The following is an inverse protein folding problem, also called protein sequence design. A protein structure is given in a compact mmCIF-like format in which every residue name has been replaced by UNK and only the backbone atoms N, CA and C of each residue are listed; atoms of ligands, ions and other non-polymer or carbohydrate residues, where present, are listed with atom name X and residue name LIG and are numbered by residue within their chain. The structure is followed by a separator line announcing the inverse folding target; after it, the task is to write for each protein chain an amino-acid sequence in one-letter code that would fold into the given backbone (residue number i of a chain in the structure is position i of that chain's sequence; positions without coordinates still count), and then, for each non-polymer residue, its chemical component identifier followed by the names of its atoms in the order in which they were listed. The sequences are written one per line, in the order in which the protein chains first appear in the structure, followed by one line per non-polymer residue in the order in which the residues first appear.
data_IF_621763919615
#
_entry.id   IF_621763919615
#
_cell.length_a   1.000
_cell.length_b   1.000
_cell.length_c   1.000
_cell.angle_alpha   90.00
_cell.angle_beta   90.00
_cell.angle_gamma   90.00
#
_symmetry.space_group_name_H-M   'P 1'
#
loop_
_entity.id
_entity.type
_entity.pdbx_description
1 polymer ?
#
# COMPACT_ATOMS: atom_id res chain seq x y z
N UNK A 1 -25.47 31.99 -41.81
CA UNK A 1 -24.78 31.74 -41.38
C UNK A 1 -25.28 31.40 -40.13
N UNK A 2 -25.51 30.26 -40.06
CA UNK A 2 -26.32 29.61 -38.27
C UNK A 2 -25.41 27.87 -38.65
N UNK A 3 -25.05 27.26 -39.32
CA UNK A 3 -24.71 26.25 -39.70
C UNK A 3 -23.03 26.03 -39.05
N UNK A 4 -22.78 26.74 -38.93
CA UNK A 4 -20.92 26.56 -38.61
C UNK A 4 -20.68 26.84 -37.41
N UNK A 5 -21.77 27.42 -36.24
CA UNK A 5 -21.26 26.98 -34.68
C UNK A 5 -21.56 25.21 -34.19
N UNK A 6 -22.56 24.97 -35.00
CA UNK A 6 -22.79 23.30 -34.28
C UNK A 6 -21.57 22.78 -34.99
N UNK A 7 -20.67 22.74 -35.34
CA UNK A 7 -19.45 22.42 -35.96
C UNK A 7 -18.47 22.45 -34.77
N UNK A 8 -18.23 23.37 -33.91
CA UNK A 8 -17.00 23.86 -33.19
C UNK A 8 -17.48 23.15 -31.69
N UNK A 9 -18.75 22.95 -31.42
CA UNK A 9 -19.77 22.51 -30.23
C UNK A 9 -18.95 20.78 -30.22
N UNK A 10 -18.86 19.86 -31.31
CA UNK A 10 -18.67 18.63 -31.37
C UNK A 10 -16.68 18.58 -30.44
N UNK A 11 -16.36 19.30 -30.22
CA UNK A 11 -14.91 18.86 -30.49
C UNK A 11 -14.90 18.80 -28.99
N UNK A 12 -15.74 19.31 -28.04
CA UNK A 12 -15.59 19.37 -26.58
C UNK A 12 -15.96 18.37 -25.59
N UNK A 13 -16.60 17.10 -26.68
CA UNK A 13 -16.74 15.87 -26.00
C UNK A 13 -15.28 14.53 -25.88
N UNK A 14 -14.09 15.42 -26.13
CA UNK A 14 -13.14 14.79 -26.01
C UNK A 14 -12.42 14.92 -24.75
N UNK A 15 -13.18 14.90 -23.48
CA UNK A 15 -12.59 14.83 -22.45
C UNK A 15 -12.31 13.03 -22.45
N UNK A 16 -11.63 12.64 -22.84
CA UNK A 16 -11.10 11.39 -22.96
C UNK A 16 -10.89 11.20 -20.99
N UNK A 17 -11.43 10.45 -20.04
CA UNK A 17 -10.82 10.55 -18.68
C UNK A 17 -10.07 9.47 -18.72
N UNK A 18 -8.79 10.09 -18.45
CA UNK A 18 -7.42 9.07 -18.45
C UNK A 18 -8.02 8.68 -16.65
N UNK A 19 -9.12 8.38 -16.37
CA UNK A 19 -9.46 7.31 -15.01
C UNK A 19 -9.04 6.46 -15.56
N UNK A 20 -7.98 5.76 -15.37
CA UNK A 20 -7.22 3.65 -15.30
C UNK A 20 -8.41 3.53 -13.69
N UNK A 21 -9.19 2.92 -14.59
CA UNK A 21 -10.36 1.82 -14.02
C UNK A 21 -9.82 2.00 -12.36
N UNK A 22 -10.37 2.34 -11.13
CA UNK A 22 -10.23 2.19 -10.00
C UNK A 22 -10.24 1.13 -9.35
N UNK A 23 -9.53 0.26 -10.03
CA UNK A 23 -9.32 -1.70 -10.03
C UNK A 23 -9.74 -1.47 -8.17
N UNK A 24 -10.57 -1.73 -7.55
CA UNK A 24 -10.53 -2.10 -6.10
C UNK A 24 -9.06 -2.90 -5.10
N UNK A 25 -8.36 -1.44 -4.91
CA UNK A 25 -7.26 -2.01 -5.11
C UNK A 25 -7.30 -3.12 -3.21
N UNK A 26 -7.12 -4.26 -2.81
CA UNK A 26 -6.95 -5.11 -2.51
C UNK A 26 -5.32 -5.23 -1.22
N UNK A 27 -5.45 -5.61 -0.17
CA UNK A 27 -4.37 -5.96 0.54
C UNK A 27 -3.55 -7.11 0.41
N UNK A 28 -2.22 -7.42 0.27
CA UNK A 28 -2.16 -8.46 -0.05
C UNK A 28 -0.72 -8.65 0.99
N UNK A 29 0.08 -9.80 0.39
CA UNK A 29 1.61 -9.94 1.60
C UNK A 29 2.32 -10.05 0.34
N UNK A 30 3.62 -10.30 0.56
CA UNK A 30 5.30 -10.75 -0.10
C UNK A 30 6.01 -11.12 0.46
N UNK A 31 6.87 -12.43 0.53
CA UNK A 31 8.02 -13.00 1.09
C UNK A 31 9.03 -11.95 0.55
N UNK A 32 9.38 -11.50 1.79
CA UNK A 32 10.85 -10.94 1.18
C UNK A 32 12.05 -11.87 1.06
N UNK A 33 12.76 -12.04 0.12
CA UNK A 33 13.80 -12.98 -0.56
C UNK A 33 15.53 -12.71 -0.19
N UNK A 34 15.43 -11.88 -0.52
CA UNK A 34 17.39 -11.37 0.07
C UNK A 34 17.38 -9.79 0.31
N UNK A 35 17.22 -9.98 1.92
CA UNK A 35 17.72 -9.06 3.12
C UNK A 35 18.69 -9.11 3.54
N UNK A 36 20.11 -9.11 3.16
CA UNK A 36 21.42 -9.23 4.08
C UNK A 36 21.21 -8.98 5.27
N UNK A 37 21.09 -9.98 6.59
CA UNK A 37 21.13 -8.88 8.01
C UNK A 37 19.88 -9.53 8.72
N UNK A 38 18.67 -10.41 7.84
CA UNK A 38 18.13 -10.79 8.74
C UNK A 38 18.58 -12.33 9.03
N UNK A 39 17.60 -12.97 10.04
CA UNK A 39 17.60 -14.01 11.39
C UNK A 39 17.07 -15.51 10.55
N UNK A 40 17.91 -15.94 10.28
CA UNK A 40 17.75 -17.44 9.46
C UNK A 40 16.89 -17.90 9.78
N UNK A 41 16.58 -18.46 11.08
CA UNK A 41 15.40 -18.81 11.66
C UNK A 41 13.94 -18.36 11.01
N UNK A 42 13.74 -17.33 10.70
CA UNK A 42 12.43 -16.41 10.40
C UNK A 42 12.40 -16.48 9.00
N UNK A 43 11.12 -16.34 8.57
CA UNK A 43 10.61 -15.79 7.56
C UNK A 43 9.85 -14.56 7.33
N UNK A 44 10.36 -13.32 6.23
CA UNK A 44 9.89 -12.13 6.58
C UNK A 44 8.96 -12.00 5.31
N UNK A 45 8.21 -10.87 5.75
CA UNK A 45 7.09 -10.53 4.81
C UNK A 45 7.08 -9.26 5.06
N UNK A 46 6.40 -8.60 3.13
CA UNK A 46 6.06 -7.20 3.88
C UNK A 46 4.81 -7.32 3.40
N UNK A 47 3.39 -7.06 4.54
CA UNK A 47 2.07 -6.91 4.25
C UNK A 47 1.93 -5.24 3.73
N UNK A 48 1.29 -5.37 2.40
CA UNK A 48 0.89 -3.99 1.79
C UNK A 48 -0.46 -3.80 1.93
N UNK A 49 -0.95 -2.49 2.41
CA UNK A 49 -2.50 -2.19 2.89
C UNK A 49 -2.81 -0.88 1.97
N UNK A 50 -4.16 -1.15 1.40
CA UNK A 50 -4.30 0.24 1.36
C UNK A 50 -4.10 1.34 1.87
N UNK A 51 -3.94 2.73 1.52
CA UNK A 51 -4.03 3.68 2.45
C UNK A 51 -5.72 4.67 2.54
N UNK A 52 -6.57 4.25 1.59
CA UNK A 52 -7.86 4.52 1.95
C UNK A 52 -8.54 3.21 0.93
N UNK A 53 -9.87 3.23 1.80
CA UNK A 53 -11.24 2.34 0.96
C UNK A 53 -12.06 2.96 1.14
N UNK A 54 -12.53 3.22 0.38
CA UNK A 54 -13.78 4.77 -0.04
C UNK A 54 -13.60 5.81 0.86
N UNK A 55 -13.90 5.99 1.70
CA UNK A 55 -13.86 7.34 2.77
C UNK A 55 -13.49 7.01 3.82
N UNK A 56 -12.68 5.64 3.81
CA UNK A 56 -12.23 5.73 5.75
C UNK A 56 -10.05 5.27 4.61
N UNK A 57 -9.76 6.03 6.46
CA UNK A 57 -8.00 5.37 6.08
C UNK A 57 -7.85 4.46 6.91
N UNK A 58 -7.08 4.11 6.36
CA UNK A 58 -5.84 3.18 7.24
C UNK A 58 -5.31 3.40 8.70
N UNK A 59 -6.07 2.78 9.83
CA UNK A 59 -5.56 3.51 10.97
C UNK A 59 -4.20 2.33 11.54
N UNK A 60 -4.39 1.18 11.72
CA UNK A 60 -3.08 0.05 11.92
C UNK A 60 -3.11 -1.13 11.57
N UNK A 61 -2.14 -1.77 11.40
CA UNK A 61 -1.81 -3.47 10.94
C UNK A 61 -1.77 -3.77 12.51
N UNK A 62 -2.39 -5.01 12.64
CA UNK A 62 -1.80 -5.91 13.80
C UNK A 62 -1.64 -7.16 13.86
N UNK A 63 -0.41 -7.81 14.06
CA UNK A 63 -0.44 -9.31 13.72
C UNK A 63 -0.35 -9.87 15.38
N UNK A 64 -0.92 -11.30 15.05
CA UNK A 64 -1.70 -11.77 15.96
C UNK A 64 -1.31 -13.39 15.86
N UNK A 65 -0.90 -14.24 16.77
CA UNK A 65 -1.27 -15.65 16.77
C UNK A 65 -1.80 -15.90 18.18
N UNK A 66 -2.76 -16.59 18.21
CA UNK A 66 -3.55 -17.01 19.23
C UNK A 66 -2.93 -17.00 20.29
N UNK A 67 -3.24 -16.89 21.60
CA UNK A 67 -2.41 -17.35 22.58
C UNK A 67 -0.69 -17.40 22.54
N UNK A 68 -0.58 -17.10 21.88
CA UNK A 68 0.82 -16.34 21.59
C UNK A 68 1.17 -15.09 21.87
N UNK A 69 1.42 -14.30 20.59
CA UNK A 69 1.31 -12.85 20.40
C UNK A 69 0.15 -12.41 20.06
N UNK A 70 0.05 -10.77 20.20
CA UNK A 70 -0.48 -9.38 19.68
C UNK A 70 0.39 -8.34 19.02
N UNK A 71 0.86 -7.75 18.00
CA UNK A 71 1.52 -7.01 18.06
C UNK A 71 0.89 -5.51 17.20
N UNK A 72 1.08 -4.47 16.90
CA UNK A 72 1.06 -3.55 16.01
C UNK A 72 2.08 -3.55 14.89
N UNK A 73 1.90 -3.51 13.82
CA UNK A 73 2.78 -3.31 13.19
C UNK A 73 2.96 -2.11 13.03
N UNK A 74 5.00 -1.56 12.20
CA UNK A 74 5.18 -0.37 12.08
C UNK A 74 4.29 -0.36 10.32
N UNK A 75 4.17 1.13 10.27
CA UNK A 75 3.57 1.46 8.85
C UNK A 75 4.18 2.54 8.12
N UNK A 76 4.87 1.97 6.94
CA UNK A 76 5.41 2.88 6.09
C UNK A 76 4.89 3.59 5.04
N UNK A 77 5.26 4.40 4.42
CA UNK A 77 5.03 4.60 2.78
C UNK A 77 5.44 3.46 1.50
N UNK A 78 5.09 2.87 0.99
CA UNK A 78 5.20 2.45 0.21
C UNK A 78 5.32 3.11 -1.49
N UNK A 79 6.70 2.68 -1.96
CA UNK A 79 6.50 3.18 -3.53
C UNK A 79 7.30 2.56 -4.24
N UNK A 80 6.81 0.85 -3.92
CA UNK A 80 7.68 -0.42 -4.85
C UNK A 80 6.21 -0.54 -5.77
N UNK A 81 5.10 -0.55 -5.54
CA UNK A 81 4.11 -0.96 -5.87
C UNK A 81 3.37 0.47 -6.54
N UNK A 82 2.56 0.06 -7.67
CA UNK A 82 1.40 1.13 -7.86
C UNK A 82 0.27 0.91 -7.01
N UNK A 83 0.01 2.32 -6.76
CA UNK A 83 -1.54 2.12 -6.51
C UNK A 83 -0.70 3.01 -4.43
N UNK A 84 -1.85 3.43 -4.08
CA UNK A 84 -1.69 4.25 -2.79
C UNK A 84 -1.83 3.16 -1.64
N UNK A 85 -0.28 2.32 -0.84
CA UNK A 85 -0.25 1.19 0.19
C UNK A 85 0.70 1.94 0.80
N UNK A 86 0.58 1.25 2.15
CA UNK A 86 1.17 1.30 3.21
C UNK A 86 2.00 0.04 3.54
N UNK A 87 3.07 -0.11 3.99
CA UNK A 87 3.63 -1.06 4.17
C UNK A 87 4.08 -1.57 5.28
N UNK A 88 4.05 -2.87 5.91
CA UNK A 88 4.35 -3.00 7.35
C UNK A 88 5.46 -4.54 6.89
N UNK A 89 5.89 -4.70 8.02
CA UNK A 89 7.13 -5.51 8.04
C UNK A 89 6.67 -6.38 9.01
N UNK A 90 6.94 -8.04 8.82
CA UNK A 90 6.66 -8.79 9.79
C UNK A 90 7.80 -10.46 9.49
N UNK A 91 8.64 -10.80 10.54
CA UNK A 91 9.06 -11.73 11.00
C UNK A 91 8.80 -12.74 11.77
N UNK A 92 8.09 -13.72 10.66
CA UNK A 92 7.80 -15.22 11.97
C UNK A 92 8.13 -16.50 11.64
N UNK A 93 8.53 -17.35 12.57
CA UNK A 93 8.65 -18.59 12.23
C UNK A 93 8.05 -19.79 11.19
N UNK A 94 8.49 -20.11 9.97
CA UNK A 94 7.62 -20.85 9.14
C UNK A 94 6.48 -21.79 10.04
N UNK A 95 7.01 -22.29 10.98
CA UNK A 95 5.38 -23.20 11.51
C UNK A 95 4.29 -22.46 12.74
N UNK A 96 4.79 -21.07 12.30
CA UNK A 96 3.71 -20.18 12.40
C UNK A 96 2.97 -19.78 11.80
N UNK A 97 3.22 -19.68 10.24
CA UNK A 97 2.83 -18.99 9.06
C UNK A 97 1.13 -18.78 8.95
N UNK A 98 0.47 -20.30 9.03
CA UNK A 98 -0.58 -20.41 8.65
C UNK A 98 -1.45 -20.23 9.86
N UNK A 99 -0.62 -19.26 11.37
CA UNK A 99 -1.69 -19.69 12.72
C UNK A 99 -1.67 -18.04 12.68
N UNK A 100 -0.93 -17.21 11.68
CA UNK A 100 -0.94 -15.10 12.02
C UNK A 100 -2.11 -14.95 11.03
N UNK A 101 -2.76 -14.13 12.21
CA UNK A 101 -3.83 -13.42 11.11
C UNK A 101 -3.42 -11.84 11.48
N UNK A 102 -3.89 -11.31 10.61
CA UNK A 102 -3.32 -9.87 10.34
C UNK A 102 -4.81 -9.35 10.52
N UNK A 103 -5.28 -8.76 11.31
CA UNK A 103 -6.07 -7.42 11.28
C UNK A 103 -5.66 -6.15 10.70
N UNK A 104 -6.45 -5.24 9.58
CA UNK A 104 -6.20 -4.50 9.37
C UNK A 104 -7.89 -3.34 9.80
N UNK A 105 -7.01 -2.29 10.22
CA UNK A 105 -8.37 -1.39 10.75
C UNK A 105 -8.07 -0.18 9.97
N UNK A 106 -9.20 0.57 9.93
CA UNK A 106 -9.50 1.36 8.49
C UNK A 106 -10.77 2.72 9.90
N UNK A 107 -10.58 3.47 9.97
CA UNK A 107 -11.33 4.71 10.23
C UNK A 107 -11.65 6.22 9.13
N UNK A 108 -12.69 6.69 9.82
CA UNK A 108 -12.80 8.13 8.80
C UNK A 108 -12.22 9.28 9.86
N UNK A 109 -11.64 9.29 10.60
CA UNK A 109 -11.37 10.53 11.29
C UNK A 109 -10.41 10.94 11.07
N UNK A 110 -8.91 10.64 10.65
CA UNK A 110 -8.13 11.09 10.32
C UNK A 110 -6.98 10.18 9.24
N UNK A 111 -6.18 10.70 8.47
CA UNK A 111 -4.85 10.26 7.50
C UNK A 111 -3.85 10.16 8.59
N UNK A 112 -3.74 11.21 9.92
CA UNK A 112 -2.27 11.19 10.53
C UNK A 112 -2.19 10.35 11.37
N UNK A 113 -3.03 8.66 12.10
CA UNK A 113 -2.41 7.95 12.27
C UNK A 113 -2.36 7.91 13.96
N UNK A 114 -2.73 8.87 14.30
CA UNK A 114 -1.50 9.04 15.51
C UNK A 114 -2.60 8.90 17.27
N UNK A 115 -3.79 7.62 16.97
CA UNK A 115 -4.44 7.59 18.21
C UNK A 115 -4.55 5.88 17.68
N UNK A 116 -4.49 5.36 19.01
CA UNK A 116 -5.16 3.82 18.77
C UNK A 116 -6.61 3.81 18.89
N UNK A 117 -7.17 3.13 17.91
CA UNK A 117 -8.76 2.96 17.83
C UNK A 117 -9.15 2.07 18.18
N UNK A 118 -9.72 1.68 19.02
CA UNK A 118 -10.79 0.69 20.01
C UNK A 118 -11.99 0.14 19.15
N UNK A 119 -12.77 0.90 18.38
CA UNK A 119 -13.28 0.75 17.72
C UNK A 119 -13.49 1.71 15.96
N UNK A 120 -12.63 0.33 14.95
CA UNK A 120 -12.62 0.49 13.90
C UNK A 120 -13.23 -0.48 13.07
N UNK A 121 -13.40 -0.60 11.95
CA UNK A 121 -13.51 -2.14 10.70
C UNK A 121 -12.91 -2.44 10.76
N UNK A 122 -12.56 -3.16 11.29
CA UNK A 122 -11.69 -4.32 11.35
C UNK A 122 -11.72 -5.10 9.74
N UNK A 123 -10.81 -5.34 9.01
CA UNK A 123 -10.21 -6.56 7.95
C UNK A 123 -9.36 -7.79 8.67
N UNK A 124 -10.39 -9.09 8.31
CA UNK A 124 -9.25 -9.96 9.23
C UNK A 124 -8.69 -10.88 8.09
N UNK A 125 -7.47 -11.72 7.90
CA UNK A 125 -6.98 -12.30 7.10
C UNK A 125 -6.07 -13.13 7.93
N UNK A 126 -5.50 -14.66 7.54
CA UNK A 126 -4.64 -15.37 7.75
C UNK A 126 -3.71 -14.64 6.71
N UNK A 127 -2.45 -14.54 7.02
CA UNK A 127 -1.28 -14.28 6.31
C UNK A 127 -1.04 -15.14 5.16
N UNK A 128 -1.27 -16.31 5.32
CA UNK A 128 -1.19 -17.36 4.02
C UNK A 128 -2.57 -17.21 3.20
N UNK A 129 -3.04 -16.06 3.54
CA UNK A 129 -4.68 -16.10 2.44
C UNK A 129 -3.64 -14.82 1.99
N UNK A 130 -3.54 -13.67 2.56
CA UNK A 130 -2.69 -11.96 1.74
C UNK A 130 -1.63 -12.92 1.07
N UNK A 131 -0.91 -13.89 0.55
CA UNK A 131 0.10 -14.39 -0.03
C UNK A 131 -0.61 -14.95 -0.99
N UNK A 132 -1.76 -15.34 -1.14
CA UNK A 132 -2.07 -15.69 -2.30
C UNK A 132 -3.38 -14.38 -3.03
N UNK A 133 -3.33 -13.50 -2.45
CA UNK A 133 -3.87 -12.47 -3.21
C UNK A 133 -3.22 -11.50 -4.74
N UNK A 134 -4.25 -11.04 -5.47
CA UNK A 134 -3.15 -10.68 -6.64
C UNK A 134 -2.15 -9.56 -6.43
N UNK A 135 -0.97 -9.40 -6.35
CA UNK A 135 -0.32 -8.50 -5.81
C UNK A 135 -0.56 -7.30 -7.14
N UNK A 136 -0.62 -6.40 -6.44
CA UNK A 136 -0.31 -4.82 -7.39
C UNK A 136 0.94 -5.19 -8.68
N UNK A 137 0.69 -3.88 -9.62
CA UNK A 137 1.97 -4.38 -10.47
C UNK A 137 3.08 -3.29 -10.10
N UNK A 138 4.34 -3.48 -10.25
CA UNK A 138 5.42 -2.72 -9.37
C UNK A 138 5.38 -1.16 -9.74
N UNK A 139 5.69 -0.60 -9.24
CA UNK A 139 6.01 0.94 -10.34
C UNK A 139 6.89 1.25 -11.00
N UNK A 140 6.58 1.77 -11.92
CA UNK A 140 8.61 2.24 -12.77
C UNK A 140 9.21 2.79 -11.83
N UNK A 141 10.95 2.07 -11.74
CA UNK A 141 11.74 2.93 -10.92
C UNK A 141 11.95 4.71 -10.88
N UNK A 142 12.33 4.70 -10.02
CA UNK A 142 12.36 6.44 -9.57
C UNK A 142 13.50 7.15 -10.87
N UNK A 143 13.46 8.07 -11.63
CA UNK A 143 14.03 8.62 -12.45
C UNK A 143 15.55 8.70 -11.26
N UNK A 144 16.74 8.67 -12.33
CA UNK A 144 18.30 8.99 -12.10
C UNK A 144 18.02 10.23 -11.10
N UNK A 145 18.58 10.24 -9.88
CA UNK A 145 18.91 11.62 -9.34
C UNK A 145 19.91 12.15 -10.54
N UNK A 146 19.63 13.37 -10.87
CA UNK A 146 21.06 14.04 -11.64
C UNK A 146 21.75 14.47 -9.99
N UNK A 147 23.06 14.46 -10.57
CA UNK A 147 24.27 14.77 -9.57
C UNK A 147 23.82 16.02 -9.49
N UNK A 148 24.58 16.37 -8.34
CA UNK A 148 24.55 17.52 -7.78
C UNK A 148 25.11 18.78 -8.70
N UNK A 149 24.58 19.79 -9.09
CA UNK A 149 24.94 20.85 -9.93
C UNK A 149 26.14 21.56 -9.03
N UNK A 150 27.36 21.39 -9.42
CA UNK A 150 28.41 22.20 -9.10
C UNK A 150 27.98 23.70 -9.64
N UNK A 151 26.89 24.64 -8.72
CA UNK A 151 27.12 25.79 -8.77
C UNK A 151 28.23 26.35 -7.60
N UNK A 152 29.16 25.95 -7.72
CA UNK A 152 30.23 26.92 -6.89
C UNK A 152 31.39 26.57 -7.58
N UNK A 153 31.05 27.39 -8.83
CA UNK A 153 32.73 28.31 -9.50
C UNK A 153 31.98 29.62 -10.45
N UNK A 154 31.83 30.38 -9.73
CA UNK A 154 31.62 31.61 -10.53
C UNK A 154 31.21 32.68 -9.54
N UNK A 155 32.47 33.00 -8.37
CA UNK A 155 32.56 33.91 -7.77
C UNK A 155 34.27 34.64 -7.93
#
# INVERSE_FOLDING_TARGET
MRSFIIILLSFFHISVLACEDEHVISPFATEVLDYNGFDTSLKYFEILSPVQKGNVYLSSITARVKGKFEFSLDIREDRTYKGNFYISNLGIPEDLLDKVEIFIAYNTTRKDRKTVIFCGNFDYYKLSELLKFEKAKQAPPPPPKLPPNDLSNSL
#
